data_IF_846694574903
#
_entry.id   IF_846694574903
#
_cell.length_a   1.000
_cell.length_b   1.000
_cell.length_c   1.000
_cell.angle_alpha   90.00
_cell.angle_beta   90.00
_cell.angle_gamma   90.00
#
_symmetry.space_group_name_H-M   'P 1'
#
loop_
_entity.id
_entity.type
_entity.pdbx_description
1 polymer ?
#
# COMPACT_ATOMS: atom_id res chain seq x y z
N UNK A 1 -15.09 2.91 -4.31
CA UNK A 1 -14.38 1.97 -3.74
C UNK A 1 -13.25 2.75 -2.59
N UNK A 2 -13.10 1.68 -1.38
CA UNK A 2 -11.98 2.21 -0.32
C UNK A 2 -10.93 1.41 -0.48
N UNK A 3 -9.88 1.71 0.20
CA UNK A 3 -8.62 0.93 0.62
C UNK A 3 -8.32 1.12 1.85
N UNK A 4 -7.90 0.50 2.85
CA UNK A 4 -6.61 1.21 3.43
C UNK A 4 -5.67 0.15 3.99
N UNK A 5 -4.36 0.47 4.16
CA UNK A 5 -3.35 0.21 4.35
C UNK A 5 -2.46 1.01 5.81
N UNK A 6 -2.33 -0.10 6.83
CA UNK A 6 -1.53 -0.19 7.90
C UNK A 6 -0.24 -0.12 8.14
N UNK A 7 0.55 -0.63 8.49
CA UNK A 7 1.93 -0.22 8.99
C UNK A 7 2.35 0.84 10.26
N UNK A 8 2.37 -0.11 11.06
CA UNK A 8 3.04 0.37 12.67
C UNK A 8 2.29 1.73 12.65
N UNK A 9 3.24 2.81 12.53
CA UNK A 9 2.89 4.19 13.21
C UNK A 9 1.83 4.38 11.29
N UNK A 10 2.30 4.16 10.51
CA UNK A 10 1.80 4.51 9.55
C UNK A 10 0.84 3.98 8.69
N UNK A 11 -0.50 5.12 8.97
CA UNK A 11 -2.00 4.58 8.00
C UNK A 11 -2.38 5.44 6.77
N UNK A 12 -2.89 5.05 5.85
CA UNK A 12 -3.14 5.48 4.53
C UNK A 12 -5.00 4.67 4.15
N UNK A 13 -5.31 6.06 4.10
CA UNK A 13 -6.74 5.05 3.39
C UNK A 13 -7.21 6.30 2.23
N UNK A 14 -7.74 5.14 1.17
CA UNK A 14 -8.14 5.75 -0.23
C UNK A 14 -9.65 5.48 -0.49
N UNK A 15 -10.22 6.73 -0.89
CA UNK A 15 -11.86 6.26 -1.38
C UNK A 15 -11.82 6.67 -2.62
N UNK A 16 -12.48 6.17 -3.66
CA UNK A 16 -12.84 6.72 -4.85
C UNK A 16 -14.75 6.73 -4.72
N UNK A 17 -15.46 7.77 -5.00
CA UNK A 17 -16.11 8.31 -5.17
C UNK A 17 -16.40 8.85 -6.31
N UNK A 18 -17.48 8.56 -7.18
CA UNK A 18 -17.71 8.86 -8.40
C UNK A 18 -16.19 9.33 -9.35
N UNK A 19 -16.25 10.97 -9.47
CA UNK A 19 -14.69 10.88 -10.23
C UNK A 19 -13.78 11.85 -8.97
N UNK A 20 -14.46 11.59 -7.96
CA UNK A 20 -13.41 12.42 -7.17
C UNK A 20 -12.51 11.20 -6.20
N UNK A 21 -11.09 11.21 -5.85
CA UNK A 21 -10.57 10.51 -5.44
C UNK A 21 -10.19 11.14 -3.65
N UNK A 22 -10.30 10.32 -2.50
CA UNK A 22 -10.05 11.01 -1.47
C UNK A 22 -8.93 10.58 -0.81
N UNK A 23 -7.75 10.86 -0.09
CA UNK A 23 -6.43 9.82 0.56
C UNK A 23 -6.17 10.68 2.00
N UNK A 24 -6.11 10.11 2.90
CA UNK A 24 -5.87 10.14 4.17
C UNK A 24 -4.89 9.41 4.20
N UNK A 25 -3.77 9.69 4.50
CA UNK A 25 -2.63 9.76 5.22
C UNK A 25 -2.22 9.87 6.94
N UNK A 26 -2.00 9.31 7.38
CA UNK A 26 -1.67 9.46 9.21
C UNK A 26 -0.53 8.48 9.64
N UNK A 27 0.45 9.35 10.79
CA UNK A 27 1.58 8.69 11.19
C UNK A 27 1.14 9.05 12.94
N UNK A 28 0.93 8.09 13.24
CA UNK A 28 1.10 7.80 14.58
C UNK A 28 2.33 7.50 15.66
N UNK A 29 3.11 8.61 14.91
CA UNK A 29 4.22 9.69 15.90
C UNK A 29 4.55 10.62 16.38
N UNK A 30 5.19 10.62 17.73
CA UNK A 30 5.63 11.70 18.59
C UNK A 30 6.58 12.32 17.68
N UNK A 31 7.48 11.62 16.65
CA UNK A 31 8.26 12.07 15.95
C UNK A 31 8.28 13.75 15.10
N UNK A 32 6.85 13.89 14.79
CA UNK A 32 6.68 14.66 13.32
C UNK A 32 5.72 15.97 14.60
N UNK A 33 6.19 17.19 14.95
CA UNK A 33 5.03 18.51 14.80
C UNK A 33 3.83 18.26 14.01
N UNK A 34 3.09 18.97 14.62
CA UNK A 34 1.67 18.99 13.75
C UNK A 34 1.76 19.81 12.70
N UNK A 35 2.79 20.56 12.87
CA UNK A 35 2.65 21.69 11.53
C UNK A 35 3.65 21.36 10.36
N UNK A 36 4.63 20.13 10.51
CA UNK A 36 5.09 19.51 9.88
C UNK A 36 4.00 18.50 8.67
N UNK A 37 3.48 17.46 10.15
CA UNK A 37 2.53 16.68 9.43
C UNK A 37 1.43 17.55 8.43
N UNK A 38 1.03 18.87 9.11
CA UNK A 38 -0.51 19.52 8.01
C UNK A 38 0.88 19.49 6.92
N UNK A 39 1.92 20.14 6.99
CA UNK A 39 2.48 20.54 5.65
C UNK A 39 2.77 19.56 4.32
N UNK A 40 3.06 18.48 5.25
CA UNK A 40 3.46 16.67 4.39
C UNK A 40 1.96 16.43 3.94
N UNK A 41 0.74 17.12 4.48
CA UNK A 41 -0.74 16.61 4.04
C UNK A 41 -0.87 15.03 5.38
N UNK A 42 -0.18 15.07 5.79
CA UNK A 42 -0.32 14.00 7.08
C UNK A 42 -1.53 14.29 8.10
N UNK A 43 -2.29 13.24 8.67
CA UNK A 43 -3.27 13.55 9.65
C UNK A 43 -4.55 13.22 9.62
N UNK A 44 -5.50 14.12 10.25
CA UNK A 44 -6.87 13.29 10.26
C UNK A 44 -7.96 13.86 9.14
N UNK A 45 -7.57 14.65 7.99
CA UNK A 45 -7.84 15.20 7.09
C UNK A 45 -8.07 14.47 5.62
N UNK A 46 -8.97 14.70 4.88
CA UNK A 46 -9.06 13.84 3.52
C UNK A 46 -8.57 15.19 2.40
N UNK A 47 -7.49 14.74 1.96
CA UNK A 47 -7.03 15.27 0.77
C UNK A 47 -7.70 14.97 -0.75
N UNK A 48 -8.73 15.49 -1.13
CA UNK A 48 -9.61 15.62 -2.46
C UNK A 48 -8.55 15.67 -3.46
N UNK A 49 -8.72 14.87 -4.85
CA UNK A 49 -8.21 15.20 -6.01
C UNK A 49 -9.47 14.55 -6.93
N UNK A 50 -9.06 15.34 -7.86
CA UNK A 50 -9.63 14.83 -9.07
C UNK A 50 -9.03 13.97 -9.93
N UNK A 51 -9.82 12.32 -10.24
CA UNK A 51 -9.79 11.39 -10.62
C UNK A 51 -9.43 11.36 -11.93
N UNK A 52 -8.72 11.52 -12.98
CA UNK A 52 -8.73 11.56 -14.53
C UNK A 52 -9.32 10.31 -14.92
N UNK A 53 -10.30 9.96 -16.38
CA UNK A 53 -11.06 8.82 -16.12
C UNK A 53 -10.06 7.74 -16.73
N UNK A 54 -8.76 8.07 -17.17
CA UNK A 54 -8.02 7.20 -17.39
C UNK A 54 -7.42 6.35 -15.93
N UNK A 55 -7.69 7.28 -14.98
CA UNK A 55 -7.19 6.85 -13.78
C UNK A 55 -8.32 6.06 -12.50
N UNK A 56 -9.51 6.07 -13.40
CA UNK A 56 -10.42 5.40 -12.51
C UNK A 56 -10.13 4.15 -12.33
N UNK A 57 -10.38 3.84 -11.02
CA UNK A 57 -10.00 2.47 -10.57
C UNK A 57 -8.92 2.04 -10.21
N UNK A 58 -7.84 3.10 -9.88
CA UNK A 58 -6.83 3.90 -9.31
C UNK A 58 -6.17 2.53 -7.96
N UNK A 59 -7.44 2.16 -7.50
CA UNK A 59 -7.42 1.22 -6.25
C UNK A 59 -7.41 0.01 -6.82
N UNK A 60 -8.09 -0.91 -8.12
CA UNK A 60 -7.66 -1.52 -8.60
C UNK A 60 -6.73 -1.84 -9.50
N UNK A 61 -6.23 -0.64 -10.04
CA UNK A 61 -4.75 -1.00 -11.02
C UNK A 61 -3.56 -1.27 -9.41
N UNK A 62 -3.73 -0.54 -8.78
CA UNK A 62 -2.53 -0.61 -7.58
C UNK A 62 -2.35 -2.04 -6.82
N UNK A 63 -4.04 -2.52 -6.95
CA UNK A 63 -4.05 -3.79 -6.31
C UNK A 63 -3.43 -5.01 -7.19
N UNK A 64 -3.46 -4.60 -8.11
CA UNK A 64 -2.98 -5.65 -9.46
C UNK A 64 -1.12 -5.45 -9.78
N UNK A 65 -0.87 -4.43 -9.49
CA UNK A 65 0.28 -3.89 -9.43
C UNK A 65 1.01 -4.43 -8.21
N UNK A 66 0.50 -4.26 -6.91
CA UNK A 66 0.77 -4.85 -5.86
C UNK A 66 0.96 -6.58 -6.28
N UNK A 67 -0.06 -7.60 -6.56
CA UNK A 67 -0.21 -8.79 -6.76
C UNK A 67 0.90 -9.30 -8.04
N UNK A 68 1.11 -8.40 -8.72
CA UNK A 68 2.19 -8.27 -10.04
C UNK A 68 3.34 -8.69 -9.54
N UNK A 69 3.83 -8.13 -8.83
CA UNK A 69 4.96 -7.85 -8.11
C UNK A 69 5.10 -9.16 -6.63
N UNK A 70 4.21 -9.96 -6.61
CA UNK A 70 4.54 -11.03 -5.21
C UNK A 70 5.01 -12.01 -6.35
N UNK A 71 5.62 -13.02 -5.66
CA UNK A 71 6.04 -14.28 -6.65
C UNK A 71 5.22 -15.28 -6.70
N UNK A 72 4.62 -15.35 -8.12
CA UNK A 72 3.82 -16.04 -8.43
C UNK A 72 3.36 -17.38 -8.34
N UNK A 73 2.50 -17.84 -7.75
CA UNK A 73 2.58 -19.71 -7.57
C UNK A 73 3.22 -20.87 -7.91
N UNK A 74 3.93 -20.51 -9.54
CA UNK A 74 5.11 -21.09 -10.04
C UNK A 74 6.21 -21.34 -9.81
N UNK A 75 6.69 -19.71 -8.85
CA UNK A 75 7.79 -18.85 -8.35
C UNK A 75 8.11 -19.72 -7.04
N UNK A 76 7.07 -20.14 -6.40
CA UNK A 76 7.35 -20.86 -5.28
C UNK A 76 7.48 -22.95 -5.34
N UNK A 77 6.90 -23.28 -6.79
CA UNK A 77 6.89 -24.54 -7.22
C UNK A 77 8.57 -25.10 -6.83
N UNK A 78 8.03 -26.21 -5.97
CA UNK A 78 9.64 -26.81 -5.84
C UNK A 78 9.94 -26.10 -4.07
N UNK A 79 9.79 -25.04 -3.73
CA UNK A 79 10.40 -24.69 -2.24
C UNK A 79 8.87 -25.08 -1.14
N UNK A 80 9.76 -25.48 -0.23
CA UNK A 80 8.90 -26.26 0.64
C UNK A 80 8.03 -24.84 1.30
N UNK A 81 7.27 -24.23 0.64
CA UNK A 81 6.29 -23.38 0.70
C UNK A 81 4.98 -23.68 1.64
N UNK A 82 5.46 -24.19 2.82
CA UNK A 82 3.93 -25.00 3.71
C UNK A 82 3.10 -23.40 4.11
N UNK A 83 2.04 -23.18 3.58
CA UNK A 83 0.96 -22.58 4.11
C UNK A 83 1.17 -22.43 5.47
N UNK A 84 1.54 -21.02 6.16
CA UNK A 84 0.48 -21.54 7.97
C UNK A 84 -0.41 -20.94 7.63
N UNK A 85 -1.51 -21.95 8.59
CA UNK A 85 -2.95 -21.34 8.85
C UNK A 85 -2.74 -20.30 10.16
N UNK A 86 -3.39 -19.03 9.61
CA UNK A 86 -2.92 -17.95 10.70
C UNK A 86 -4.82 -17.33 10.89
N UNK A 87 -5.05 -17.18 11.70
CA UNK A 87 -6.37 -16.76 12.62
C UNK A 87 -6.18 -14.74 12.47
N UNK A 88 -7.18 -14.06 11.45
CA UNK A 88 -7.18 -13.01 11.36
C UNK A 88 -8.40 -12.51 11.49
N UNK A 89 -8.48 -11.69 12.33
CA UNK A 89 -9.86 -10.85 12.50
C UNK A 89 -11.16 -11.91 12.78
N UNK A 90 -10.88 -13.17 13.21
CA UNK A 90 -11.95 -14.28 13.35
C UNK A 90 -12.12 -15.11 11.85
N UNK A 91 -11.31 -14.55 11.15
CA UNK A 91 -11.43 -15.24 9.71
C UNK A 91 -10.00 -16.48 9.45
N UNK A 92 -10.21 -17.33 8.82
CA UNK A 92 -9.20 -17.81 8.34
C UNK A 92 -8.32 -17.58 7.09
N UNK A 93 -6.76 -17.49 7.31
CA UNK A 93 -6.16 -16.51 6.70
C UNK A 93 -4.81 -17.78 6.20
N UNK A 94 -4.12 -17.95 5.34
CA UNK A 94 -3.30 -18.50 5.01
C UNK A 94 -1.82 -17.31 5.02
N UNK A 95 -0.23 -17.46 5.60
CA UNK A 95 0.87 -16.87 5.69
C UNK A 95 1.71 -17.65 4.79
N UNK A 96 2.73 -17.30 3.96
CA UNK A 96 3.24 -18.10 2.88
C UNK A 96 4.41 -17.03 3.05
N UNK A 97 5.71 -18.08 3.35
CA UNK A 97 7.15 -17.73 4.11
C UNK A 97 7.93 -17.48 2.43
N UNK A 98 8.59 -16.48 1.73
CA UNK A 98 9.32 -16.50 0.70
C UNK A 98 10.88 -16.31 1.41
N UNK A 99 11.11 -17.26 0.13
CA UNK A 99 13.15 -16.88 -0.01
C UNK A 99 13.67 -15.93 0.05
N UNK A 100 14.14 -15.67 0.07
CA UNK A 100 15.12 -13.87 -0.11
C UNK A 100 15.47 -14.82 -1.51
N UNK A 101 15.92 -15.74 -2.19
CA UNK A 101 16.58 -16.19 -3.50
C UNK A 101 15.16 -15.76 -4.85
N UNK A 102 13.98 -16.09 -4.24
CA UNK A 102 12.85 -15.77 -4.80
C UNK A 102 12.08 -14.03 -4.91
N UNK A 103 12.50 -13.42 -3.78
CA UNK A 103 12.07 -12.23 -3.34
C UNK A 103 13.39 -11.15 -4.53
N UNK A 104 14.52 -11.68 -4.10
CA UNK A 104 15.32 -11.14 -4.75
C UNK A 104 14.99 -11.19 -6.68
N UNK A 105 14.87 -12.30 -6.86
CA UNK A 105 14.41 -12.33 -8.54
C UNK A 105 13.14 -12.10 -8.95
N UNK A 106 11.62 -11.96 -8.55
CA UNK A 106 10.81 -11.13 -8.14
C UNK A 106 10.95 -9.59 -8.16
N UNK A 107 11.93 -9.13 -7.60
CA UNK A 107 12.38 -7.61 -7.26
C UNK A 107 12.77 -7.53 -8.97
N UNK A 108 14.00 -8.15 -9.69
CA UNK A 108 14.90 -8.01 -10.88
C UNK A 108 14.17 -7.83 -11.62
N UNK A 109 12.82 -8.96 -11.87
CA UNK A 109 11.94 -8.98 -13.21
C UNK A 109 11.01 -7.53 -13.38
N UNK A 110 10.52 -7.05 -11.56
CA UNK A 110 9.76 -6.14 -11.80
C UNK A 110 10.36 -4.44 -11.79
N UNK A 111 11.52 -4.57 -11.96
CA UNK A 111 12.50 -3.41 -12.30
C UNK A 111 12.52 -3.70 -14.05
N UNK A 112 12.19 -4.51 -14.70
CA UNK A 112 12.54 -4.89 -16.18
C UNK A 112 11.31 -4.22 -16.35
N UNK A 113 10.08 -4.17 -15.95
CA UNK A 113 8.91 -4.16 -16.67
C UNK A 113 8.34 -2.65 -16.54
N UNK A 114 9.23 -1.79 -15.48
CA UNK A 114 8.77 -0.25 -14.87
C UNK A 114 9.24 0.83 -15.56
N UNK A 115 9.45 0.98 -16.90
CA UNK A 115 10.26 1.99 -17.55
C UNK A 115 9.07 2.28 -18.50
N UNK A 116 7.72 2.43 -17.78
CA UNK A 116 6.59 3.37 -18.67
C UNK A 116 5.88 4.41 -17.48
N UNK A 117 5.62 4.31 -16.10
CA UNK A 117 4.89 4.90 -15.47
C UNK A 117 4.82 6.29 -15.02
N UNK A 118 4.60 7.23 -15.86
CA UNK A 118 4.73 8.66 -16.36
C UNK A 118 2.92 9.11 -15.52
N UNK A 119 2.88 9.33 -14.72
CA UNK A 119 1.98 10.15 -14.13
C UNK A 119 0.91 9.25 -13.02
N UNK A 120 1.79 9.13 -11.96
CA UNK A 120 1.05 8.64 -10.62
C UNK A 120 1.14 9.61 -9.65
N UNK A 121 0.17 10.41 -9.36
CA UNK A 121 0.16 11.09 -8.07
C UNK A 121 0.36 10.92 -6.85
N UNK A 122 1.33 11.34 -6.39
CA UNK A 122 2.01 10.93 -5.02
C UNK A 122 1.50 10.07 -4.00
N UNK A 123 0.09 9.77 -3.88
CA UNK A 123 -0.01 8.60 -2.83
C UNK A 123 0.03 7.49 -3.78
N UNK A 124 -0.02 7.13 -4.80
CA UNK A 124 0.32 5.47 -5.43
C UNK A 124 1.67 5.66 -5.58
N UNK A 125 2.96 6.49 -5.23
CA UNK A 125 3.86 6.50 -5.19
C UNK A 125 4.91 6.08 -4.00
N UNK A 126 3.99 6.45 -3.00
CA UNK A 126 4.48 5.92 -1.43
C UNK A 126 4.30 4.34 -1.72
N UNK A 127 3.45 4.02 -1.87
CA UNK A 127 3.07 2.63 -2.17
C UNK A 127 3.79 1.67 -3.45
N UNK A 128 4.30 1.99 -4.63
CA UNK A 128 4.93 1.87 -5.29
C UNK A 128 6.41 1.17 -4.81
N UNK A 129 6.92 2.33 -4.58
CA UNK A 129 8.06 2.57 -3.76
C UNK A 129 8.40 1.61 -2.39
N UNK A 130 7.60 0.70 -2.32
CA UNK A 130 7.54 -0.31 -1.51
C UNK A 130 8.76 -1.66 -2.36
N UNK A 131 10.13 -1.70 -1.60
CA UNK A 131 11.13 -2.09 -1.79
C UNK A 131 10.32 -3.67 -1.50
N UNK A 132 10.20 -4.66 -2.83
CA UNK A 132 9.77 -5.48 -3.03
C UNK A 132 10.78 -6.59 -2.39
N UNK A 133 12.08 -6.29 -2.76
CA UNK A 133 13.15 -7.16 -1.90
C UNK A 133 13.05 -6.75 -0.64
N UNK A 134 12.21 -6.70 0.16
CA UNK A 134 12.06 -6.48 1.38
C UNK A 134 11.13 -7.24 2.24
N UNK A 135 10.17 -7.76 1.00
CA UNK A 135 8.96 -8.46 1.42
C UNK A 135 10.32 -9.94 1.36
N UNK A 136 9.36 -10.64 2.99
CA UNK A 136 9.72 -11.96 3.52
C UNK A 136 8.54 -12.83 3.60
N UNK A 137 7.45 -12.51 3.96
CA UNK A 137 6.12 -13.05 3.84
C UNK A 137 4.98 -12.42 3.33
N UNK A 138 4.03 -13.06 3.06
CA UNK A 138 2.44 -12.17 2.56
C UNK A 138 1.40 -13.10 3.04
N UNK A 139 0.25 -12.72 3.50
CA UNK A 139 -1.21 -13.34 3.88
C UNK A 139 -2.12 -13.25 3.29
N UNK A 140 -2.20 -14.25 2.32
CA UNK A 140 -4.14 -14.02 1.99
C UNK A 140 -4.96 -14.78 2.75
N UNK A 141 -6.36 -14.44 2.12
CA UNK A 141 -7.92 -14.99 2.40
C UNK A 141 -7.85 -16.34 1.50
N UNK A 142 -9.10 -17.09 2.19
CA UNK A 142 -9.18 -18.34 1.50
C UNK A 142 -10.06 -18.41 0.42
N UNK A 143 -10.12 -16.88 -0.23
CA UNK A 143 -10.49 -16.76 -1.78
C UNK A 143 -9.51 -15.90 -2.44
N UNK A 144 -8.15 -15.80 -1.79
CA UNK A 144 -6.57 -15.36 -2.30
C UNK A 144 -6.75 -13.72 -1.85
N UNK A 145 -6.99 -13.10 -1.55
CA UNK A 145 -7.29 -11.42 -1.01
C UNK A 145 -5.77 -11.83 -0.32
N UNK A 146 -5.44 -10.51 -0.59
CA UNK A 146 -3.58 -9.91 -0.27
C UNK A 146 -4.23 -9.07 0.79
N UNK A 147 -4.03 -9.87 2.27
CA UNK A 147 -4.57 -9.51 3.47
C UNK A 147 -2.90 -8.89 4.60
N UNK A 148 -2.00 -8.94 3.86
CA UNK A 148 -0.87 -8.49 4.79
C UNK A 148 0.75 -8.99 3.66
N UNK A 149 1.45 -8.09 3.79
CA UNK A 149 2.80 -8.02 3.74
C UNK A 149 3.79 -7.93 4.69
N UNK A 150 4.97 -8.90 4.89
CA UNK A 150 5.71 -8.42 5.69
C UNK A 150 6.60 -8.15 5.32
N UNK A 151 7.97 -7.14 6.08
CA UNK A 151 9.04 -6.48 5.41
C UNK A 151 9.99 -6.60 6.75
N UNK A 152 11.04 -6.87 5.90
CA UNK A 152 12.08 -7.25 6.41
C UNK A 152 12.76 -5.46 7.14
N UNK A 153 13.04 -5.44 8.12
CA UNK A 153 13.67 -4.66 8.76
C UNK A 153 15.11 -4.12 7.44
N UNK A 154 15.04 -2.54 7.37
CA UNK A 154 16.20 -2.20 7.13
C UNK A 154 17.37 -2.09 7.68
N UNK A 155 18.67 -2.70 6.90
CA UNK A 155 19.81 -2.52 8.07
C UNK A 155 20.34 -1.06 7.72
N UNK A 156 19.82 -0.23 9.01
CA UNK A 156 20.34 1.15 8.41
C UNK A 156 21.75 1.63 8.54
N UNK A 157 22.61 2.67 8.45
CA UNK A 157 23.74 2.70 8.21
C UNK A 157 24.89 2.23 9.14
N UNK A 158 24.64 2.28 10.34
CA UNK A 158 25.07 1.92 11.75
C UNK A 158 25.29 0.32 11.90
N UNK A 159 24.45 -0.39 11.09
CA UNK A 159 24.87 -2.10 11.41
C UNK A 159 23.67 -2.54 12.29
N UNK A 160 22.57 -1.66 12.47
CA UNK A 160 21.17 -2.07 13.62
C UNK A 160 19.86 -2.52 12.49
N UNK A 161 19.94 -3.39 12.42
CA UNK A 161 18.41 -3.84 12.02
C UNK A 161 17.03 -3.47 12.67
N UNK A 162 16.30 -2.55 11.17
CA UNK A 162 15.17 -2.77 11.90
C UNK A 162 14.20 -3.26 12.53
N UNK A 163 13.72 -3.44 13.16
CA UNK A 163 12.33 -4.63 13.28
C UNK A 163 11.92 -4.59 12.14
N UNK A 164 11.42 -6.02 11.62
CA UNK A 164 10.84 -6.56 10.40
C UNK A 164 8.95 -5.69 10.66
N UNK A 165 8.79 -5.09 9.63
CA UNK A 165 7.24 -4.14 9.40
C UNK A 165 6.42 -5.23 8.77
N UNK A 166 4.86 -5.13 9.59
CA UNK A 166 4.01 -5.72 9.12
C UNK A 166 3.07 -4.51 8.22
N UNK A 167 2.56 -4.76 7.01
CA UNK A 167 1.67 -3.65 6.55
C UNK A 167 0.75 -4.42 5.91
N UNK A 168 -0.76 -4.45 6.61
CA UNK A 168 -1.92 -4.89 6.39
C UNK A 168 -2.68 -4.33 5.40
N UNK A 169 -3.71 -4.60 4.77
CA UNK A 169 -4.25 -4.08 4.01
C UNK A 169 -5.64 -5.13 3.84
N UNK A 170 -6.82 -3.76 3.41
CA UNK A 170 -8.38 -3.86 3.81
C UNK A 170 -9.49 -3.04 2.88
N UNK A 171 -10.27 -3.98 2.36
CA UNK A 171 -11.27 -3.27 1.83
C UNK A 171 -11.40 -3.19 0.19
N UNK A 172 -10.16 -3.89 -0.31
CA UNK A 172 -10.00 -3.78 -2.15
C UNK A 172 -11.25 -4.16 -2.49
N UNK A 173 -11.97 -4.79 -2.12
CA UNK A 173 -13.40 -5.00 -2.99
C UNK A 173 -14.81 -4.75 -2.30
N UNK A 174 -14.51 -3.31 -1.32
CA UNK A 174 -15.59 -2.86 -1.23
C UNK A 174 -16.23 -1.42 -1.78
N UNK A 175 -16.96 -2.95 -2.88
CA UNK A 175 -18.12 -2.23 -3.68
C UNK A 175 -18.91 -1.21 -2.42
N UNK A 176 -19.40 -1.23 -1.46
CA UNK A 176 -20.13 -0.50 -1.06
C UNK A 176 -20.17 0.76 -1.18
N UNK A 177 -21.10 1.85 -1.37
CA UNK A 177 -21.29 3.06 -1.58
C UNK A 177 -20.59 3.56 -0.90
N UNK A 178 -19.28 3.94 -0.98
CA UNK A 178 -17.96 4.57 0.13
C UNK A 178 -18.96 6.20 -0.29
N UNK A 179 -19.33 6.90 0.51
CA UNK A 179 -19.23 8.33 0.89
C UNK A 179 -18.62 9.05 0.91
N UNK A 180 -18.53 10.38 -0.03
CA UNK A 180 -17.27 11.66 0.01
C UNK A 180 -17.33 11.96 1.46
N UNK A 181 -16.40 12.19 1.82
CA UNK A 181 -15.95 12.37 3.65
C UNK A 181 -16.77 13.78 3.75
N UNK A 182 -16.89 14.59 4.57
CA UNK A 182 -17.55 15.96 4.99
C UNK A 182 -16.93 16.66 4.38
N UNK A 183 -17.29 17.88 3.75
CA UNK A 183 -16.69 19.23 3.37
C UNK A 183 -15.82 19.93 4.53
N UNK A 184 -16.20 19.53 5.93
CA UNK A 184 -15.14 19.93 6.80
C UNK A 184 -13.83 19.32 7.41
N UNK A 185 -14.48 17.79 6.91
CA UNK A 185 -13.08 17.09 6.80
C UNK A 185 -11.81 16.85 6.02
N UNK A 186 -12.74 17.78 4.81
CA UNK A 186 -11.56 17.65 3.78
C UNK A 186 -10.61 18.82 3.42
N UNK A 187 -9.84 18.36 3.40
CA UNK A 187 -8.26 19.59 2.94
C UNK A 187 -8.41 19.50 0.98
N UNK A 188 -8.52 21.06 0.45
CA UNK A 188 -8.00 20.91 -0.70
C UNK A 188 -6.47 20.45 -0.92
N UNK A 189 -6.19 19.50 -1.53
CA UNK A 189 -4.76 19.28 -1.93
C UNK A 189 -4.16 21.02 -2.28
N UNK A 190 -2.59 20.92 -1.78
CA UNK A 190 -2.09 22.24 -1.50
C UNK A 190 -2.53 22.85 -3.47
N UNK A 191 -3.11 23.66 -4.08
CA UNK A 191 -2.96 23.71 -5.57
C UNK A 191 -1.25 24.28 -5.73
N UNK A 192 -1.07 23.30 -6.72
CA UNK A 192 -0.16 23.90 -7.67
C UNK A 192 -0.57 24.87 -8.65
N UNK A 193 -0.97 25.87 -7.77
CA UNK A 193 -1.50 27.16 -8.13
C UNK A 193 -0.46 27.66 -8.64
N UNK A 194 -1.05 27.83 -10.54
CA UNK A 194 -0.08 27.71 -11.28
C UNK A 194 0.56 29.59 -11.36
N UNK A 195 1.83 29.72 -11.53
CA UNK A 195 3.07 29.89 -11.27
C UNK A 195 2.21 31.35 -12.32
N UNK A 196 1.53 32.26 -11.80
CA UNK A 196 1.13 33.63 -13.29
C UNK A 196 2.32 34.13 -12.92
#
# INVERSE_FOLDING_TARGET
MRMKADQGDFSMEVREVGEKGYIRMDVDGEDLDQNAKAMMGLGDKWIAQDVPEDQRGMIGSLRESMLAKLPDAGALEGVDAEAQEVDRDGEKAYRYEIPQDIAESAAQEAETEGEDSDGLDQGAAALNELDMSLVHAFVVDGDGELLALELRGEEGEDGEKAPATEMTFSGWDSVEEVEAPAEDEVREAPGIDGQG
#
